data_IF_516346326563
#
_entry.id   IF_516346326563
#
_cell.length_a   1.000
_cell.length_b   1.000
_cell.length_c   1.000
_cell.angle_alpha   90.00
_cell.angle_beta   90.00
_cell.angle_gamma   90.00
#
_symmetry.space_group_name_H-M   'P 1'
#
loop_
_entity.id
_entity.type
_entity.pdbx_description
1 polymer ?
#
# COMPACT_ATOMS: atom_id res chain seq x y z
N UNK A 1 -29.37 22.04 59.95
CA UNK A 1 -28.02 22.45 58.66
C UNK A 1 -27.62 20.84 58.11
N UNK A 2 -28.08 19.92 57.33
CA UNK A 2 -27.39 18.85 57.34
C UNK A 2 -28.51 18.05 56.17
N UNK A 3 -28.65 18.74 55.30
CA UNK A 3 -29.35 17.60 54.35
C UNK A 3 -29.16 17.99 52.47
N UNK A 4 -27.58 19.35 53.05
CA UNK A 4 -27.22 19.51 51.23
C UNK A 4 -26.33 18.91 51.05
N UNK A 5 -25.40 17.88 51.44
CA UNK A 5 -23.95 17.53 51.16
C UNK A 5 -24.37 16.27 50.31
N UNK A 6 -25.42 15.39 50.56
CA UNK A 6 -25.81 13.78 49.23
C UNK A 6 -25.83 13.60 48.17
N UNK A 7 -26.68 15.28 47.46
CA UNK A 7 -26.92 15.32 46.19
C UNK A 7 -25.61 15.38 45.26
N UNK A 8 -24.31 16.13 45.57
CA UNK A 8 -23.37 16.33 44.87
C UNK A 8 -22.41 15.21 44.50
N UNK A 9 -22.02 14.23 45.01
CA UNK A 9 -21.63 12.87 44.89
C UNK A 9 -22.35 11.71 43.90
N UNK A 10 -23.37 11.68 44.06
CA UNK A 10 -24.31 10.96 42.48
C UNK A 10 -24.02 11.46 41.39
N UNK A 11 -23.74 12.44 41.04
CA UNK A 11 -23.42 13.43 39.83
C UNK A 11 -21.92 13.07 39.18
N UNK A 12 -21.27 12.45 39.70
CA UNK A 12 -19.38 12.43 39.34
C UNK A 12 -19.25 10.83 38.52
N UNK A 13 -20.87 9.93 39.27
CA UNK A 13 -20.34 8.47 38.09
C UNK A 13 -21.18 8.14 37.26
N UNK A 14 -21.53 8.90 36.23
CA UNK A 14 -22.08 9.20 35.36
C UNK A 14 -21.33 9.64 34.47
N UNK A 15 -19.77 10.00 34.20
CA UNK A 15 -19.12 9.71 32.83
C UNK A 15 -19.36 8.83 32.20
N UNK A 16 -19.81 9.01 30.59
CA UNK A 16 -19.90 7.86 29.82
C UNK A 16 -18.60 7.49 29.77
N UNK A 17 -17.85 6.19 30.58
CA UNK A 17 -16.59 6.09 29.20
C UNK A 17 -17.03 5.97 27.82
N UNK A 18 -16.27 7.07 27.14
CA UNK A 18 -16.45 7.12 26.07
C UNK A 18 -15.12 5.90 25.51
N UNK A 19 -15.58 4.81 25.18
CA UNK A 19 -14.85 3.97 24.59
C UNK A 19 -14.54 4.63 23.71
N UNK A 20 -13.40 4.58 23.75
CA UNK A 20 -12.42 4.92 22.08
C UNK A 20 -12.88 3.57 20.90
N UNK A 21 -13.66 4.68 19.85
CA UNK A 21 -14.02 3.60 18.65
C UNK A 21 -12.62 3.81 18.35
N UNK A 22 -12.52 2.45 17.64
CA UNK A 22 -11.75 1.56 17.02
C UNK A 22 -11.81 2.64 15.74
N UNK A 23 -10.91 3.57 15.07
CA UNK A 23 -11.66 4.28 13.50
C UNK A 23 -11.87 3.09 12.23
N UNK A 24 -11.76 1.92 12.20
CA UNK A 24 -12.56 1.01 11.65
C UNK A 24 -14.19 1.28 12.01
N UNK A 25 -14.15 0.95 13.57
CA UNK A 25 -15.67 1.35 13.64
C UNK A 25 -16.54 2.46 13.61
N UNK A 26 -15.81 3.65 12.63
CA UNK A 26 -16.58 4.56 12.09
C UNK A 26 -16.61 4.81 10.65
N UNK A 27 -16.41 3.80 9.83
CA UNK A 27 -16.06 3.77 8.58
C UNK A 27 -17.36 2.50 7.75
N UNK A 28 -18.55 3.01 7.49
CA UNK A 28 -20.03 2.04 7.35
C UNK A 28 -19.71 2.60 5.53
N UNK A 29 -19.88 1.37 5.06
CA UNK A 29 -20.39 1.45 3.21
C UNK A 29 -21.39 1.86 3.44
N UNK A 30 -21.64 3.20 2.73
CA UNK A 30 -23.28 3.60 1.78
C UNK A 30 -23.04 2.37 0.99
N UNK A 31 -25.05 2.55 0.27
CA UNK A 31 -25.09 1.52 -1.15
C UNK A 31 -24.46 2.31 -2.41
N UNK A 32 -23.72 3.45 -2.59
CA UNK A 32 -23.17 3.69 -3.60
C UNK A 32 -21.43 3.36 -3.62
N UNK A 33 -21.32 3.01 -2.46
CA UNK A 33 -19.28 3.17 -2.18
C UNK A 33 -18.79 1.88 -3.18
N UNK A 34 -19.72 1.07 -3.53
CA UNK A 34 -19.43 -0.29 -4.31
C UNK A 34 -18.26 -0.11 -5.16
N UNK A 35 -16.98 -0.41 -5.84
CA UNK A 35 -15.95 -0.05 -6.70
C UNK A 35 -15.30 1.00 -6.78
N UNK A 36 -15.25 1.21 -5.28
CA UNK A 36 -14.61 2.66 -4.55
C UNK A 36 -13.73 1.84 -4.26
N UNK A 37 -12.20 3.01 -3.97
CA UNK A 37 -10.65 2.12 -3.66
C UNK A 37 -11.02 2.59 -2.26
N UNK A 38 -10.86 2.00 -1.28
CA UNK A 38 -9.98 1.67 0.43
C UNK A 38 -9.06 1.49 0.68
N UNK A 39 -8.84 2.62 1.27
CA UNK A 39 -7.38 2.29 2.27
C UNK A 39 -7.43 1.37 3.07
N UNK A 40 -5.81 0.57 3.49
CA UNK A 40 -5.64 -0.39 4.45
C UNK A 40 -6.54 0.23 5.86
N UNK A 41 -6.38 1.81 6.44
CA UNK A 41 -6.65 2.15 7.87
C UNK A 41 -8.53 2.25 7.89
N UNK A 42 -9.10 2.18 6.84
CA UNK A 42 -10.79 2.17 6.67
C UNK A 42 -11.02 1.12 5.42
N UNK A 43 -10.96 0.11 5.91
CA UNK A 43 -11.58 -1.05 5.11
C UNK A 43 -12.87 -0.85 5.27
N UNK A 44 -14.02 -1.21 4.58
CA UNK A 44 -15.69 -1.20 4.78
C UNK A 44 -15.87 -2.65 5.11
N UNK A 45 -15.38 -3.04 6.52
CA UNK A 45 -15.73 -4.23 6.91
C UNK A 45 -17.20 -4.58 7.32
N UNK A 46 -18.32 -3.62 7.38
CA UNK A 46 -19.63 -3.99 7.40
C UNK A 46 -20.36 -4.00 6.58
N UNK A 47 -19.65 -4.19 5.07
CA UNK A 47 -19.87 -4.62 3.61
C UNK A 47 -19.64 -5.65 2.99
N UNK A 48 -17.82 -6.09 3.89
CA UNK A 48 -17.99 -7.36 4.00
C UNK A 48 -18.56 -8.27 4.87
N UNK A 49 -18.88 -8.07 6.10
CA UNK A 49 -19.43 -8.68 6.94
C UNK A 49 -21.45 -9.06 6.53
N UNK A 50 -21.76 -7.97 5.75
CA UNK A 50 -23.42 -7.89 5.52
C UNK A 50 -23.31 -9.14 4.24
N UNK A 51 -22.35 -8.26 3.19
CA UNK A 51 -22.80 -8.56 1.52
C UNK A 51 -22.02 -10.39 1.52
N UNK A 52 -21.02 -10.74 2.38
CA UNK A 52 -20.19 -11.89 1.88
C UNK A 52 -20.10 -12.95 3.14
N UNK A 53 -20.48 -12.36 4.36
CA UNK A 53 -20.31 -13.12 6.04
C UNK A 53 -19.25 -13.06 6.01
N UNK A 54 -18.32 -12.30 5.63
CA UNK A 54 -16.64 -12.80 5.81
C UNK A 54 -16.53 -11.20 7.32
N UNK A 55 -16.07 -11.61 8.29
CA UNK A 55 -15.68 -10.87 9.20
C UNK A 55 -13.94 -11.00 9.12
N UNK A 56 -13.50 -9.67 8.92
CA UNK A 56 -12.56 -9.64 8.68
C UNK A 56 -11.62 -8.79 9.95
N UNK A 57 -10.42 -9.43 10.42
CA UNK A 57 -9.64 -8.75 11.53
C UNK A 57 -8.12 -8.39 11.25
N UNK A 58 -8.15 -7.62 12.40
CA UNK A 58 -6.67 -6.78 11.91
C UNK A 58 -5.23 -7.44 11.35
N UNK A 59 -5.67 -8.89 12.07
CA UNK A 59 -4.64 -10.13 11.60
C UNK A 59 -4.58 -9.78 9.63
N UNK A 60 -5.81 -10.45 9.45
CA UNK A 60 -6.08 -10.84 8.05
C UNK A 60 -5.49 -9.26 6.92
N UNK A 61 -6.16 -8.20 7.49
CA UNK A 61 -6.18 -7.02 7.00
C UNK A 61 -4.00 -6.84 6.74
N UNK A 62 -3.90 -6.80 8.00
CA UNK A 62 -2.32 -6.66 8.27
C UNK A 62 -1.30 -7.92 6.90
N UNK A 63 -2.00 -8.84 6.82
CA UNK A 63 -1.98 -9.93 6.50
C UNK A 63 -1.78 -9.40 4.72
N UNK A 64 -2.78 -9.17 4.48
CA UNK A 64 -3.26 -8.78 3.10
C UNK A 64 -2.27 -7.21 2.58
N UNK A 65 -1.89 -6.61 3.52
CA UNK A 65 -1.64 -5.44 3.51
C UNK A 65 0.31 -5.87 3.25
N UNK A 66 0.52 -6.49 4.06
CA UNK A 66 2.28 -7.44 3.94
C UNK A 66 2.65 -8.08 2.40
N UNK A 67 1.44 -8.68 2.20
CA UNK A 67 1.46 -9.22 0.72
C UNK A 67 1.60 -8.60 -0.42
N UNK A 68 0.87 -7.06 -0.48
CA UNK A 68 1.20 -6.35 -1.82
C UNK A 68 2.36 -5.15 -1.62
N UNK A 69 2.70 -5.07 -2.59
CA UNK A 69 4.07 -4.51 -2.94
C UNK A 69 3.53 -3.19 -4.08
N UNK A 70 4.21 -2.36 -4.09
CA UNK A 70 4.32 -0.98 -5.40
C UNK A 70 5.93 -1.90 -5.62
N UNK A 71 5.99 -1.43 -7.08
CA UNK A 71 6.83 -1.08 -8.01
C UNK A 71 6.59 -0.35 -9.15
N UNK A 72 7.96 0.07 -9.97
CA UNK A 72 7.81 1.41 -10.58
C UNK A 72 6.18 1.19 -11.27
N UNK A 73 5.79 2.14 -11.62
CA UNK A 73 4.32 2.91 -12.00
C UNK A 73 3.38 1.39 -11.99
N UNK A 74 3.70 0.42 -11.63
CA UNK A 74 2.24 -0.78 -10.99
C UNK A 74 2.35 -1.46 -9.61
N UNK A 75 2.06 -2.55 -9.55
CA UNK A 75 1.58 -3.22 -8.44
C UNK A 75 2.20 -4.75 -8.23
N UNK A 76 2.46 -5.38 -7.14
CA UNK A 76 2.84 -6.56 -7.09
C UNK A 76 2.47 -7.64 -5.93
N UNK A 77 2.34 -8.52 -5.15
CA UNK A 77 2.33 -9.57 -4.55
C UNK A 77 2.94 -10.32 -4.04
N UNK A 78 3.65 -10.39 -2.78
CA UNK A 78 4.48 -11.67 -2.45
C UNK A 78 3.67 -12.98 -2.48
N UNK A 79 4.08 -13.94 -3.37
CA UNK A 79 3.34 -15.36 -3.68
C UNK A 79 4.19 -16.44 -2.78
N UNK A 80 5.15 -16.40 -2.10
CA UNK A 80 5.59 -17.14 -1.59
C UNK A 80 6.71 -16.44 -0.06
N UNK A 81 6.83 -17.23 1.17
CA UNK A 81 7.72 -17.32 1.77
C UNK A 81 9.30 -16.92 1.26
N UNK A 82 9.99 -17.42 0.06
CA UNK A 82 11.11 -17.41 -0.44
C UNK A 82 11.09 -15.86 -1.38
N UNK A 83 10.65 -14.78 -0.85
CA UNK A 83 10.33 -13.80 -1.60
C UNK A 83 10.04 -13.32 -3.27
N UNK A 84 9.65 -14.86 -3.73
CA UNK A 84 8.87 -14.56 -5.07
C UNK A 84 7.92 -14.05 -4.94
N UNK A 85 7.53 -12.66 -6.08
CA UNK A 85 7.19 -11.60 -6.43
C UNK A 85 6.12 -11.83 -7.35
N UNK A 86 4.67 -11.96 -7.73
CA UNK A 86 4.18 -11.52 -9.05
C UNK A 86 3.54 -10.29 -9.33
N UNK A 87 3.57 -10.19 -10.39
CA UNK A 87 3.23 -8.91 -10.80
C UNK A 87 2.63 -8.87 -12.72
N UNK A 88 1.80 -8.00 -12.78
CA UNK A 88 1.22 -8.47 -14.53
C UNK A 88 2.74 -8.28 -15.75
N UNK A 89 2.51 -9.22 -16.29
CA UNK A 89 3.46 -9.04 -17.24
C UNK A 89 3.51 -7.91 -18.30
N UNK A 90 3.01 -7.17 -18.83
CA UNK A 90 2.74 -5.91 -19.04
C UNK A 90 3.87 -4.62 -18.28
N UNK A 91 3.88 -4.96 -17.01
CA UNK A 91 4.43 -4.11 -16.00
C UNK A 91 5.95 -4.27 -16.05
N UNK A 92 6.28 -5.34 -16.33
CA UNK A 92 7.83 -6.18 -16.58
C UNK A 92 7.94 -5.97 -17.50
N UNK A 93 7.72 -5.65 -19.24
CA UNK A 93 8.51 -5.60 -20.65
C UNK A 93 9.59 -4.96 -20.65
N UNK A 94 9.84 -3.66 -20.12
CA UNK A 94 11.04 -3.22 -20.05
C UNK A 94 12.42 -4.22 -19.37
N UNK A 95 11.73 -4.50 -18.31
CA UNK A 95 12.92 -5.09 -17.34
C UNK A 95 13.31 -6.34 -18.12
N UNK A 96 12.27 -7.11 -18.76
CA UNK A 96 12.40 -8.82 -19.08
C UNK A 96 13.38 -8.24 -20.78
N UNK A 97 13.09 -6.92 -21.36
CA UNK A 97 14.18 -6.67 -22.54
C UNK A 97 15.70 -6.10 -21.89
N UNK A 98 15.53 -5.45 -20.70
CA UNK A 98 16.70 -5.01 -20.38
C UNK A 98 18.11 -6.14 -20.05
N UNK A 99 17.43 -7.31 -19.47
CA UNK A 99 18.04 -8.51 -18.95
C UNK A 99 18.35 -9.73 -19.99
N UNK A 100 17.95 -9.42 -21.17
CA UNK A 100 18.42 -9.85 -22.27
C UNK A 100 19.53 -9.85 -22.78
N UNK A 101 20.35 -10.95 -23.01
CA UNK A 101 21.99 -11.00 -23.09
C UNK A 101 22.07 -10.72 -24.60
N UNK A 102 22.97 -10.51 -25.39
CA UNK A 102 23.74 -10.55 -26.53
C UNK A 102 22.96 -11.65 -27.29
N UNK A 103 22.02 -11.48 -28.50
CA UNK A 103 21.66 -12.94 -29.01
C UNK A 103 20.24 -13.29 -28.39
N UNK A 104 19.78 -12.64 -27.15
CA UNK A 104 18.52 -13.39 -26.78
C UNK A 104 17.53 -12.47 -26.98
N UNK A 105 16.35 -12.82 -27.16
CA UNK A 105 15.02 -11.92 -27.06
C UNK A 105 14.03 -12.56 -25.98
N UNK A 106 14.08 -12.19 -25.09
CA UNK A 106 13.71 -12.64 -23.95
C UNK A 106 12.25 -12.40 -23.68
N UNK A 107 11.79 -11.14 -23.87
CA UNK A 107 10.23 -10.64 -24.62
C UNK A 107 9.83 -11.66 -25.62
N UNK A 108 10.01 -12.18 -26.64
CA UNK A 108 9.36 -12.64 -27.67
C UNK A 108 9.64 -14.46 -26.82
N UNK A 109 10.70 -15.11 -26.63
CA UNK A 109 10.83 -16.08 -26.51
C UNK A 109 10.85 -16.62 -25.17
N UNK A 110 10.11 -15.61 -24.10
CA UNK A 110 10.21 -16.10 -22.76
C UNK A 110 11.48 -16.31 -22.11
N UNK A 111 11.10 -16.57 -20.71
CA UNK A 111 12.24 -16.69 -19.55
C UNK A 111 11.72 -17.75 -18.80
N UNK A 112 12.82 -18.88 -18.35
CA UNK A 112 12.13 -19.25 -16.99
C UNK A 112 13.57 -19.57 -16.53
N UNK A 113 13.83 -18.75 -15.32
CA UNK A 113 15.62 -19.51 -14.37
C UNK A 113 15.00 -21.13 -13.45
N UNK A 114 15.51 -22.13 -13.98
CA UNK A 114 15.71 -23.12 -13.25
C UNK A 114 16.12 -23.57 -11.59
N UNK A 115 16.87 -22.37 -11.84
CA UNK A 115 17.46 -22.17 -10.67
C UNK A 115 17.82 -20.70 -9.70
N UNK A 116 18.27 -20.71 -8.57
CA UNK A 116 18.13 -19.28 -8.01
C UNK A 116 19.39 -18.26 -8.61
N UNK A 117 20.20 -19.33 -9.31
CA UNK A 117 21.49 -18.66 -9.87
C UNK A 117 21.43 -18.31 -11.10
N UNK A 118 20.50 -18.43 -11.93
CA UNK A 118 19.60 -18.29 -13.08
C UNK A 118 18.78 -17.25 -13.25
N UNK A 119 18.11 -16.71 -12.02
CA UNK A 119 17.76 -15.88 -12.09
C UNK A 119 18.64 -14.31 -12.49
N UNK A 120 18.13 -13.26 -13.05
CA UNK A 120 18.66 -12.26 -13.68
C UNK A 120 18.04 -10.85 -13.29
N UNK A 121 19.08 -10.43 -12.88
CA UNK A 121 19.35 -8.69 -11.71
C UNK A 121 17.97 -8.16 -12.82
N UNK A 122 17.34 -7.50 -12.42
CA UNK A 122 16.46 -6.50 -12.94
C UNK A 122 16.66 -4.97 -12.93
N UNK A 123 17.27 -4.44 -13.83
CA UNK A 123 18.32 -2.98 -13.48
C UNK A 123 17.30 -2.07 -13.18
N UNK A 124 16.95 -1.27 -12.10
CA UNK A 124 16.11 -0.18 -11.85
C UNK A 124 14.83 -0.59 -11.49
N UNK A 125 15.20 -1.87 -11.44
CA UNK A 125 13.90 -2.58 -10.48
C UNK A 125 13.63 -2.13 -9.14
N UNK A 126 12.77 -2.09 -8.22
CA UNK A 126 12.61 -2.26 -6.56
C UNK A 126 11.68 -2.63 -6.32
N UNK A 127 11.33 -2.71 -5.16
CA UNK A 127 10.13 -3.69 -4.67
C UNK A 127 9.68 -2.82 -3.50
N UNK A 128 8.55 -2.43 -2.72
CA UNK A 128 8.23 -1.84 -1.63
C UNK A 128 6.85 -1.99 -1.18
N UNK A 129 7.32 -2.60 0.16
CA UNK A 129 6.26 -3.35 1.17
C UNK A 129 5.86 -1.69 2.12
N UNK A 130 4.66 -1.74 1.89
CA UNK A 130 4.30 -1.03 2.94
C UNK A 130 4.01 -1.55 4.15
N UNK A 131 4.86 -1.37 5.40
CA UNK A 131 4.96 -1.93 6.67
C UNK A 131 4.35 -1.37 7.96
N UNK A 132 3.97 0.01 7.73
CA UNK A 132 3.68 0.86 8.82
C UNK A 132 2.44 1.92 8.41
N UNK A 133 1.33 2.46 8.75
CA UNK A 133 0.32 3.88 8.43
C UNK A 133 0.60 4.43 9.82
N UNK A 134 1.10 5.54 10.03
CA UNK A 134 1.14 6.55 10.92
C UNK A 134 -0.19 7.30 10.57
N UNK A 135 -0.97 8.38 11.58
CA UNK A 135 -1.65 9.36 11.36
C UNK A 135 -0.62 10.27 11.70
N UNK A 136 -0.75 10.99 11.26
CA UNK A 136 0.25 12.59 10.83
C UNK A 136 -0.98 14.10 10.74
N UNK A 137 -1.88 13.24 11.12
CA UNK A 137 -2.91 15.25 10.30
C UNK A 137 -2.94 16.27 11.85
N UNK A 138 -2.83 15.72 12.87
CA UNK A 138 -2.84 16.75 13.92
C UNK A 138 -0.97 17.54 14.00
N UNK A 139 -0.05 16.72 13.70
CA UNK A 139 1.13 17.59 13.37
C UNK A 139 1.17 17.85 11.79
N UNK A 140 0.52 17.78 10.74
CA UNK A 140 0.34 18.81 9.58
C UNK A 140 -0.56 19.76 9.70
N UNK A 141 -1.43 19.81 10.09
CA UNK A 141 -2.69 21.00 10.69
C UNK A 141 -1.88 21.53 11.59
N UNK A 142 -1.57 21.57 12.77
CA UNK A 142 -0.75 22.42 13.85
C UNK A 142 -0.10 23.11 12.91
N UNK A 143 0.97 22.64 11.96
CA UNK A 143 1.98 23.77 11.45
C UNK A 143 1.56 24.66 10.50
N UNK A 144 0.41 24.56 10.29
CA UNK A 144 -1.05 25.33 9.38
C UNK A 144 -1.88 26.62 9.99
N UNK A 145 -1.27 26.41 11.23
CA UNK A 145 -2.18 27.39 12.37
C UNK A 145 -2.23 28.46 12.63
N UNK A 146 -0.99 28.95 12.35
CA UNK A 146 0.08 30.47 12.13
C UNK A 146 -0.06 30.75 11.13
N UNK A 147 -0.86 30.21 9.80
CA UNK A 147 -0.55 30.78 8.72
C UNK A 147 -1.58 31.64 8.09
N UNK A 148 -1.53 33.24 7.30
CA UNK A 148 -2.25 33.88 7.26
C UNK A 148 -3.08 34.11 5.49
N UNK A 149 -1.92 33.38 4.77
CA UNK A 149 -2.26 33.27 3.12
C UNK A 149 -2.10 32.08 2.71
N UNK A 150 -3.01 31.43 1.79
CA UNK A 150 -2.86 30.08 1.00
C UNK A 150 -1.74 30.03 0.40
N UNK A 151 -0.42 30.36 0.23
CA UNK A 151 0.72 30.78 0.08
C UNK A 151 1.37 29.86 0.88
N UNK A 152 1.47 30.91 2.22
CA UNK A 152 2.24 30.52 3.70
C UNK A 152 1.80 29.40 3.95
N UNK A 153 0.59 29.10 3.62
CA UNK A 153 -0.45 27.39 3.92
C UNK A 153 -0.17 26.14 3.28
N UNK A 154 0.70 26.62 2.25
CA UNK A 154 1.21 25.58 0.92
C UNK A 154 2.46 25.65 1.51
N UNK A 155 3.25 26.32 1.56
CA UNK A 155 4.70 26.47 1.83
C UNK A 155 4.91 25.68 2.95
N UNK A 156 3.86 25.87 4.59
CA UNK A 156 3.95 25.10 5.56
C UNK A 156 3.87 23.86 5.59
N UNK A 157 2.14 23.76 5.07
CA UNK A 157 2.30 21.81 4.60
C UNK A 157 3.48 21.22 4.16
N UNK A 158 4.03 22.01 3.15
CA UNK A 158 5.06 21.22 2.46
C UNK A 158 6.26 20.86 3.35
N UNK A 159 6.42 21.76 3.97
CA UNK A 159 7.71 22.28 5.25
C UNK A 159 7.65 20.65 6.20
N UNK A 160 6.16 20.76 6.65
CA UNK A 160 6.24 19.66 7.42
C UNK A 160 5.50 18.08 7.30
N UNK A 161 5.16 18.09 5.90
CA UNK A 161 5.45 16.83 5.64
C UNK A 161 6.99 16.05 5.29
N UNK A 162 7.71 17.41 4.79
CA UNK A 162 9.12 17.12 4.39
C UNK A 162 9.76 17.05 6.09
N UNK A 163 9.54 17.09 7.25
CA UNK A 163 10.19 17.13 8.61
C UNK A 163 9.69 15.71 8.98
N UNK A 164 8.37 15.37 8.67
CA UNK A 164 8.08 14.10 8.99
C UNK A 164 8.54 12.84 8.15
N UNK A 165 8.59 13.18 7.29
CA UNK A 165 8.85 11.97 5.97
C UNK A 165 10.93 12.12 6.47
N UNK A 166 11.61 12.80 6.34
CA UNK A 166 13.08 13.24 7.14
C UNK A 166 12.96 12.21 8.51
N UNK A 167 12.10 12.83 9.23
CA UNK A 167 12.21 12.14 10.94
C UNK A 167 11.96 10.64 10.70
N UNK A 168 11.19 10.00 9.76
CA UNK A 168 11.17 8.58 9.80
C UNK A 168 11.95 7.76 9.05
N UNK A 169 12.36 8.50 8.36
CA UNK A 169 13.26 7.63 6.92
C UNK A 169 14.53 7.91 8.15
N UNK A 170 15.43 8.86 8.89
CA UNK A 170 16.47 9.20 9.74
C UNK A 170 16.14 7.64 11.02
N UNK A 171 14.78 7.73 11.34
CA UNK A 171 14.70 6.79 12.43
C UNK A 171 14.71 4.95 11.82
N UNK A 172 14.48 4.69 10.72
CA UNK A 172 14.45 3.51 10.15
C UNK A 172 15.22 3.07 9.39
N UNK A 173 16.29 4.17 9.11
CA UNK A 173 17.19 3.93 8.37
C UNK A 173 17.16 3.25 6.69
N UNK A 174 18.62 2.84 6.00
CA UNK A 174 18.63 3.67 4.43
C UNK A 174 17.42 2.24 3.89
N UNK A 175 17.26 1.53 4.12
CA UNK A 175 16.58 0.22 3.94
C UNK A 175 14.81 0.55 3.21
N UNK A 176 14.11 1.70 4.33
CA UNK A 176 13.06 2.29 4.40
C UNK A 176 12.82 3.97 3.98
N UNK A 177 12.01 4.01 3.25
CA UNK A 177 11.34 4.83 2.59
C UNK A 177 9.95 5.59 3.11
N UNK A 178 9.84 7.03 3.14
CA UNK A 178 8.30 7.25 3.90
C UNK A 178 8.07 8.33 2.77
N UNK A 179 6.74 8.54 2.60
CA UNK A 179 5.42 9.30 2.01
C UNK A 179 4.58 9.66 2.70
N UNK A 180 4.08 11.32 2.89
CA UNK A 180 2.92 11.60 3.44
C UNK A 180 1.70 11.59 2.44
N UNK A 181 0.82 11.11 2.43
CA UNK A 181 -0.27 10.95 2.05
C UNK A 181 -1.85 11.88 2.29
N UNK A 182 -2.09 12.78 2.18
CA UNK A 182 -3.03 13.75 2.13
C UNK A 182 -4.49 12.47 1.52
N UNK A 183 -5.15 13.00 2.37
CA UNK A 183 -6.76 11.51 2.42
C UNK A 183 -7.55 13.03 2.78
N UNK A 184 -8.84 12.29 1.90
CA UNK A 184 -9.96 13.11 1.93
C UNK A 184 -9.97 14.61 1.64
N UNK A 185 -9.31 15.11 0.60
CA UNK A 185 -9.22 16.29 0.56
C UNK A 185 -8.19 17.40 1.36
N UNK A 186 -7.32 16.26 2.33
CA UNK A 186 -6.40 17.44 3.52
C UNK A 186 -7.57 17.07 4.81
N UNK A 187 -8.69 16.47 5.05
CA UNK A 187 -9.28 15.98 6.46
C UNK A 187 -8.32 14.90 6.98
N UNK A 188 -7.63 14.48 6.50
CA UNK A 188 -6.47 13.47 6.81
C UNK A 188 -5.13 13.60 6.32
N UNK A 189 -3.90 13.28 6.60
CA UNK A 189 -2.46 13.18 6.68
C UNK A 189 -2.14 11.75 7.16
N UNK A 190 -1.46 10.63 6.32
CA UNK A 190 -1.45 9.33 6.75
C UNK A 190 0.00 8.95 6.38
N UNK A 191 0.88 9.23 7.60
CA UNK A 191 2.64 8.60 6.89
C UNK A 191 3.07 7.25 6.73
N UNK A 192 3.20 7.02 5.34
CA UNK A 192 3.98 5.54 4.91
C UNK A 192 4.93 5.31 4.66
N UNK A 193 5.24 4.39 5.65
CA UNK A 193 6.64 3.77 5.92
C UNK A 193 6.91 2.98 5.00
N UNK A 194 7.87 2.59 3.63
CA UNK A 194 7.73 1.32 3.30
C UNK A 194 9.35 0.59 3.16
N UNK A 195 9.29 -0.59 3.33
CA UNK A 195 10.46 -1.30 3.24
C UNK A 195 11.08 -1.57 1.62
N UNK A 196 12.15 -0.42 1.29
CA UNK A 196 12.50 -0.73 0.25
C UNK A 196 13.28 -2.40 -0.11
N UNK A 197 13.16 -3.09 -1.55
CA UNK A 197 14.03 -4.07 -1.69
C UNK A 197 14.63 -3.67 -3.00
N UNK A 198 15.98 -3.78 -3.49
CA UNK A 198 16.94 -3.15 -4.49
C UNK A 198 17.19 -4.04 -5.46
N UNK A 199 17.30 -5.54 -4.82
CA UNK A 199 17.89 -6.82 -5.39
C UNK A 199 16.68 -7.30 -6.01
N UNK A 200 16.16 -7.33 -7.17
CA UNK A 200 14.81 -7.60 -7.60
C UNK A 200 15.69 -8.55 -8.87
N UNK A 201 15.19 -9.56 -9.19
CA UNK A 201 15.55 -10.81 -10.64
C UNK A 201 14.20 -11.14 -10.91
N UNK A 202 14.40 -10.92 -12.42
CA UNK A 202 13.68 -11.62 -12.80
C UNK A 202 13.81 -13.43 -13.01
N UNK A 203 12.34 -14.29 -12.52
CA UNK A 203 12.33 -15.66 -12.02
C UNK A 203 11.57 -16.24 -13.74
N UNK A 204 10.96 -15.60 -13.73
CA UNK A 204 9.84 -16.23 -15.27
C UNK A 204 8.96 -14.73 -15.94
N UNK A 205 9.37 -14.89 -16.89
CA UNK A 205 8.23 -14.32 -17.82
C UNK A 205 7.74 -15.49 -18.95
N UNK A 206 6.20 -15.42 -19.34
CA UNK A 206 5.79 -15.41 -20.42
C UNK A 206 6.03 -15.06 -21.49
N UNK A 207 6.05 -15.54 -23.11
CA UNK A 207 6.40 -15.15 -24.52
C UNK A 207 5.47 -14.00 -24.36
N UNK A 208 5.84 -12.73 -25.13
CA UNK A 208 4.94 -11.44 -25.75
C UNK A 208 3.59 -11.96 -26.46
N UNK A 209 3.71 -13.33 -27.30
CA UNK A 209 2.42 -13.49 -27.65
C UNK A 209 1.36 -14.18 -27.04
N UNK A 210 1.74 -15.57 -25.25
CA UNK A 210 0.71 -15.67 -24.91
C UNK A 210 0.49 -14.39 -23.63
N UNK A 211 1.22 -13.68 -22.69
CA UNK A 211 1.22 -12.46 -22.23
C UNK A 211 0.17 -11.34 -23.10
N UNK A 212 0.28 -10.99 -24.27
CA UNK A 212 -0.54 -9.77 -24.46
C UNK A 212 -0.88 -10.40 -26.06
N UNK A 213 -1.59 -11.34 -26.25
CA UNK A 213 -2.67 -11.73 -27.99
C UNK A 213 -3.59 -11.06 -27.62
N UNK A 214 -4.06 -10.29 -28.65
CA UNK A 214 -5.34 -9.75 -28.49
C UNK A 214 -5.48 -8.57 -28.28
N UNK A 215 -4.28 -8.10 -27.68
CA UNK A 215 -4.37 -6.69 -26.66
C UNK A 215 -5.01 -6.52 -25.32
N UNK A 216 -4.85 -5.62 -24.98
CA UNK A 216 -5.69 -5.43 -23.70
C UNK A 216 -7.18 -5.54 -23.76
N UNK A 217 -7.59 -5.47 -24.72
CA UNK A 217 -9.31 -5.84 -24.69
C UNK A 217 -9.73 -7.77 -24.31
N UNK A 218 -8.51 -8.33 -24.91
CA UNK A 218 -8.61 -9.83 -24.52
C UNK A 218 -8.28 -9.85 -23.29
N UNK A 219 -6.92 -9.41 -22.52
CA UNK A 219 -6.50 -9.67 -21.21
C UNK A 219 -7.56 -9.37 -20.31
N UNK A 220 -8.75 -8.53 -20.65
CA UNK A 220 -9.60 -8.53 -19.41
C UNK A 220 -10.72 -8.94 -20.30
N UNK A 221 -11.48 -9.45 -21.22
CA UNK A 221 -12.68 -10.09 -21.96
C UNK A 221 -12.72 -11.65 -21.48
N UNK A 222 -13.60 -12.22 -20.37
CA UNK A 222 -14.04 -13.46 -20.55
C UNK A 222 -14.22 -14.26 -22.30
N UNK A 223 -14.13 -14.97 -22.65
CA UNK A 223 -13.40 -15.90 -22.03
C UNK A 223 -11.57 -16.31 -22.41
N UNK A 224 -11.23 -15.08 -22.88
CA UNK A 224 -9.88 -15.01 -23.62
C UNK A 224 -8.87 -14.25 -22.88
N UNK A 225 -8.58 -14.77 -21.74
CA UNK A 225 -7.35 -13.83 -20.69
C UNK A 225 -5.89 -14.14 -21.76
N UNK A 226 -5.37 -13.19 -21.71
CA UNK A 226 -4.00 -13.44 -21.36
C UNK A 226 -3.41 -13.93 -20.89
N UNK A 227 -2.15 -14.42 -20.66
CA UNK A 227 -1.37 -14.70 -19.49
C UNK A 227 -0.26 -13.56 -19.21
N UNK A 228 -0.49 -12.32 -18.80
CA UNK A 228 -0.43 -11.02 -18.12
C UNK A 228 -0.22 -11.56 -17.33
N UNK A 229 1.03 -11.82 -16.38
CA UNK A 229 1.82 -12.46 -15.36
C UNK A 229 3.29 -12.48 -15.42
N UNK A 230 4.31 -11.61 -14.60
CA UNK A 230 5.39 -12.36 -14.73
C UNK A 230 5.81 -13.11 -12.79
N UNK A 231 7.24 -13.46 -12.78
CA UNK A 231 7.71 -13.36 -11.80
C UNK A 231 8.72 -12.72 -11.58
N UNK A 232 9.58 -12.50 -10.24
CA UNK A 232 10.19 -11.54 -9.74
C UNK A 232 10.45 -12.33 -8.71
N UNK A 233 12.09 -12.41 -8.01
CA UNK A 233 12.50 -12.47 -6.63
C UNK A 233 13.03 -11.63 -6.23
N UNK A 234 12.45 -10.79 -4.63
CA UNK A 234 13.05 -9.73 -3.96
C UNK A 234 14.31 -10.68 -2.86
N UNK A 235 15.48 -10.14 -2.90
CA UNK A 235 16.86 -10.55 -2.19
C UNK A 235 16.67 -9.61 -1.35
N UNK A 236 17.32 -9.70 0.07
CA UNK A 236 17.61 -9.20 1.14
C UNK A 236 18.87 -9.23 1.64
N UNK A 237 19.66 -7.85 1.02
CA UNK A 237 20.75 -7.65 1.86
C UNK A 237 21.46 -8.13 3.04
#
# INVERSE_FOLDING_TARGET
MTRLSACLAVLLALAPLALAQSPADTVRAGQYDNGKMWTFDFPPLDYFEETYGLTLDDEWLTTARMGALRIPNCSASFVSPSGLVMTNHHCAREQITAVSRPGENLLDDGFYAQSMSEERPAPEMYAEQLIRIEDVTDEVLAALEATQTDAERADARTTAIDSITARIETAMGDAFTAEVIALYNGGRYSAYTFRRYDDVRLVMAPELQLGYYGGDADNFTYPRYALDMTFFRVYND
#
